data_IF_472370364632
#
_entry.id   IF_472370364632
#
_cell.length_a   1.000
_cell.length_b   1.000
_cell.length_c   1.000
_cell.angle_alpha   90.00
_cell.angle_beta   90.00
_cell.angle_gamma   90.00
#
_symmetry.space_group_name_H-M   'P 1'
#
loop_
_entity.id
_entity.type
_entity.pdbx_description
1 polymer ?
#
# COMPACT_ATOMS: atom_id res chain seq x y z
N UNK A 1 -4.15 -39.82 -5.33
CA UNK A 1 -5.07 -38.79 -5.29
C UNK A 1 -5.38 -38.99 -3.65
N UNK A 2 -4.01 -38.39 -2.96
CA UNK A 2 -4.68 -38.49 -1.03
C UNK A 2 -5.32 -37.35 -1.06
N UNK A 3 -4.70 -35.86 -1.35
CA UNK A 3 -5.40 -34.98 -0.92
C UNK A 3 -6.77 -34.34 -1.35
N UNK A 4 -7.72 -35.10 -1.72
CA UNK A 4 -8.97 -35.29 -2.20
C UNK A 4 -9.73 -35.83 -0.72
N UNK A 5 -9.43 -36.90 -0.14
CA UNK A 5 -9.51 -37.84 1.10
C UNK A 5 -9.18 -37.51 1.64
N UNK A 6 -8.39 -36.64 2.33
CA UNK A 6 -7.71 -35.62 3.56
C UNK A 6 -7.50 -34.78 3.14
N UNK A 7 -8.19 -33.77 3.05
CA UNK A 7 -7.84 -32.28 2.37
C UNK A 7 -6.54 -32.03 3.61
N UNK A 8 -5.51 -31.58 3.34
CA UNK A 8 -4.32 -30.45 4.03
C UNK A 8 -4.89 -29.47 3.54
N UNK A 9 -4.29 -28.40 5.30
CA UNK A 9 -4.96 -27.00 4.63
C UNK A 9 -4.10 -26.43 4.45
N UNK A 10 -3.73 -25.41 3.13
CA UNK A 10 -2.46 -24.50 2.55
C UNK A 10 -2.37 -23.39 2.86
N UNK A 11 -3.53 -22.65 3.59
CA UNK A 11 -4.02 -21.68 3.68
C UNK A 11 -4.75 -20.86 5.29
N UNK A 12 -3.94 -20.86 6.33
CA UNK A 12 -4.68 -20.55 7.71
C UNK A 12 -5.01 -19.20 7.56
N UNK A 13 -5.25 -18.04 6.51
CA UNK A 13 -5.80 -17.14 7.02
C UNK A 13 -7.40 -17.14 6.38
N UNK A 14 -7.81 -18.30 5.66
CA UNK A 14 -9.13 -18.16 4.43
C UNK A 14 -9.15 -20.18 4.62
N UNK A 15 -8.81 -21.17 4.85
CA UNK A 15 -8.95 -22.54 5.20
C UNK A 15 -8.65 -22.95 4.07
N UNK A 16 -8.28 -22.39 3.49
CA UNK A 16 -7.74 -22.90 1.98
C UNK A 16 -6.98 -24.62 1.86
N UNK A 17 -7.77 -25.38 1.07
CA UNK A 17 -7.27 -26.90 1.29
C UNK A 17 -6.77 -27.37 -0.30
N UNK A 18 -5.57 -28.47 0.23
CA UNK A 18 -5.50 -29.08 -0.89
C UNK A 18 -6.87 -29.63 -2.02
N UNK A 19 -8.41 -29.90 -1.02
CA UNK A 19 -9.09 -30.34 -1.92
C UNK A 19 -9.74 -29.27 -2.77
N UNK A 20 -9.96 -27.71 -2.25
CA UNK A 20 -9.85 -26.45 -2.80
C UNK A 20 -9.38 -26.87 -4.05
N UNK A 21 -8.12 -26.93 -4.01
CA UNK A 21 -6.81 -26.93 -4.96
C UNK A 21 -7.18 -27.61 -6.27
N UNK A 22 -7.51 -29.09 -5.99
CA UNK A 22 -7.40 -30.09 -6.68
C UNK A 22 -9.30 -30.27 -7.52
N UNK A 23 -9.96 -28.94 -6.95
CA UNK A 23 -11.57 -28.95 -7.39
C UNK A 23 -11.73 -27.58 -8.17
N UNK A 24 -11.18 -26.69 -7.49
CA UNK A 24 -11.49 -25.52 -7.72
C UNK A 24 -11.84 -24.81 -9.10
N UNK A 25 -10.52 -25.35 -9.38
CA UNK A 25 -9.67 -24.58 -10.46
C UNK A 25 -9.60 -23.15 -10.31
N UNK A 26 -9.35 -23.04 -9.07
CA UNK A 26 -9.27 -21.43 -8.89
C UNK A 26 -7.77 -21.82 -7.63
N UNK A 27 -6.86 -20.61 -8.69
CA UNK A 27 -5.83 -20.25 -7.81
C UNK A 27 -5.85 -19.24 -7.15
N UNK A 28 -5.17 -18.51 -5.86
CA UNK A 28 -5.21 -17.17 -5.43
C UNK A 28 -4.51 -16.22 -5.98
N UNK A 29 -5.07 -15.02 -6.71
CA UNK A 29 -4.25 -14.20 -7.63
C UNK A 29 -3.29 -13.04 -6.54
N UNK A 30 -4.16 -12.46 -5.70
CA UNK A 30 -3.94 -11.95 -4.80
C UNK A 30 -2.44 -12.10 -3.74
N UNK A 31 -1.58 -11.43 -3.82
CA UNK A 31 -0.23 -12.17 -3.02
C UNK A 31 -0.09 -10.71 -2.11
N UNK A 32 0.49 -10.93 -0.70
CA UNK A 32 1.08 -10.21 0.08
C UNK A 32 2.39 -10.01 -0.39
N UNK A 33 3.00 -8.40 -0.52
CA UNK A 33 4.09 -8.37 -1.27
C UNK A 33 4.72 -7.14 0.13
N UNK A 34 3.88 -6.81 1.24
CA UNK A 34 4.37 -6.30 2.27
C UNK A 34 3.75 -6.42 3.54
N UNK A 35 4.30 -6.67 4.93
CA UNK A 35 3.81 -6.81 6.33
C UNK A 35 4.42 -5.99 7.13
N UNK A 36 4.09 -5.34 8.05
CA UNK A 36 4.33 -4.66 9.01
C UNK A 36 3.64 -4.18 10.17
N UNK A 37 3.81 -4.53 11.12
CA UNK A 37 2.70 -4.22 12.76
C UNK A 37 1.26 -4.37 12.42
N UNK A 38 0.97 -5.83 12.43
CA UNK A 38 -0.20 -6.22 12.03
C UNK A 38 -1.46 -5.76 10.64
N UNK A 39 -0.28 -5.15 9.98
CA UNK A 39 -1.10 -4.36 8.48
C UNK A 39 -0.34 -5.30 7.19
N UNK A 40 -0.83 -5.36 6.16
CA UNK A 40 -0.20 -6.03 5.20
C UNK A 40 -0.73 -4.91 3.68
N UNK A 41 0.21 -5.28 2.90
CA UNK A 41 0.18 -4.73 1.64
C UNK A 41 0.19 -5.67 0.92
N UNK A 42 -1.02 -5.96 0.07
CA UNK A 42 -1.60 -7.01 -0.93
C UNK A 42 -1.32 -6.59 -2.57
N UNK A 43 -0.73 -7.12 -2.71
CA UNK A 43 -0.87 -6.79 -4.58
C UNK A 43 -2.08 -7.53 -5.30
N UNK A 44 -2.89 -6.93 -5.85
CA UNK A 44 -4.24 -7.38 -6.45
C UNK A 44 -3.44 -7.78 -7.87
N UNK A 45 -2.56 -7.47 -8.77
CA UNK A 45 -2.33 -7.80 -10.02
C UNK A 45 -0.75 -7.10 -10.04
N UNK A 46 -0.09 -8.20 -10.44
CA UNK A 46 1.63 -7.89 -10.97
C UNK A 46 1.74 -6.29 -10.89
N UNK A 47 1.35 -6.01 -12.41
CA UNK A 47 1.36 -4.78 -12.68
C UNK A 47 -0.11 -3.46 -12.98
N UNK A 48 -0.53 -4.48 -11.67
CA UNK A 48 -2.18 -3.27 -11.68
C UNK A 48 -1.84 -1.94 -10.90
N UNK A 49 -2.79 -1.01 -11.51
CA UNK A 49 -2.59 0.55 -10.62
C UNK A 49 -3.19 0.25 -9.09
N UNK A 50 -3.89 -0.67 -9.11
CA UNK A 50 -4.15 -0.74 -7.38
C UNK A 50 -3.20 -1.90 -6.35
N UNK A 51 -3.34 -1.50 -5.66
CA UNK A 51 -3.10 -2.22 -4.23
C UNK A 51 -3.93 -1.92 -3.16
N UNK A 52 -3.91 -2.87 -2.53
CA UNK A 52 -4.69 -2.88 -0.95
C UNK A 52 -4.06 -3.65 0.17
N UNK A 53 -4.58 -2.12 0.91
CA UNK A 53 -3.87 -2.48 2.15
C UNK A 53 -4.56 -2.95 3.26
N UNK A 54 -4.59 -3.77 3.93
CA UNK A 54 -5.21 -4.15 5.55
C UNK A 54 -4.48 -3.64 6.64
N UNK A 55 -5.17 -2.54 7.53
CA UNK A 55 -4.51 -2.65 8.80
C UNK A 55 -5.62 -2.74 10.08
N UNK A 56 -5.80 -2.32 11.46
CA UNK A 56 -6.22 -2.68 12.02
C UNK A 56 -6.67 -1.21 12.21
N UNK A 57 -8.33 -1.03 13.07
CA UNK A 57 -8.59 0.32 13.26
C UNK A 57 -8.23 0.65 14.69
N UNK A 58 -7.30 0.77 14.35
CA UNK A 58 -6.70 1.43 15.95
C UNK A 58 -5.73 2.36 16.28
N UNK A 59 -5.79 3.54 17.32
CA UNK A 59 -5.00 4.64 17.30
C UNK A 59 -3.70 4.72 17.03
N UNK A 60 -2.63 3.71 17.61
CA UNK A 60 -1.73 3.06 17.57
C UNK A 60 -1.48 2.57 16.16
N UNK A 61 -2.12 2.25 15.80
CA UNK A 61 -1.71 1.75 14.09
C UNK A 61 -0.79 2.70 13.98
N UNK A 62 0.76 2.44 12.87
CA UNK A 62 1.41 3.25 12.25
C UNK A 62 1.13 4.10 11.22
N UNK A 63 -0.29 3.59 10.66
CA UNK A 63 -0.41 3.75 9.58
C UNK A 63 -2.34 4.32 9.86
N UNK A 64 -2.43 4.92 11.09
CA UNK A 64 -4.13 5.16 11.45
C UNK A 64 -4.27 7.01 10.66
N UNK A 65 -3.20 7.39 10.34
CA UNK A 65 -3.06 8.84 10.31
C UNK A 65 -3.06 9.07 8.61
N UNK A 66 -2.52 8.04 7.94
CA UNK A 66 -1.72 7.98 6.67
C UNK A 66 -2.82 8.19 5.59
N UNK A 67 -4.07 7.80 6.08
CA UNK A 67 -5.36 8.36 4.79
C UNK A 67 -5.61 9.83 4.81
N UNK A 68 -5.92 10.04 6.48
CA UNK A 68 -6.23 11.47 6.91
C UNK A 68 -5.17 12.45 6.35
N UNK A 69 -4.26 12.07 6.88
CA UNK A 69 -2.94 13.32 6.14
C UNK A 69 -3.47 13.28 4.80
N UNK A 70 -3.40 12.39 4.07
CA UNK A 70 -3.54 12.70 2.63
C UNK A 70 -4.52 13.19 2.43
N UNK A 71 -5.93 13.04 2.93
CA UNK A 71 -7.47 14.13 2.26
C UNK A 71 -6.59 15.21 2.93
N UNK A 72 -5.98 15.27 4.09
CA UNK A 72 -5.64 16.63 4.43
C UNK A 72 -5.00 17.58 3.33
N UNK A 73 -3.79 17.12 2.73
CA UNK A 73 -3.08 17.46 1.77
C UNK A 73 -4.24 17.84 0.57
N UNK A 74 -4.41 16.92 0.10
CA UNK A 74 -5.02 17.46 -1.04
C UNK A 74 -6.22 18.18 -0.94
N UNK A 75 -6.88 18.60 0.19
CA UNK A 75 -7.93 19.76 0.47
C UNK A 75 -6.59 20.88 0.55
N UNK A 76 -5.66 21.19 0.92
CA UNK A 76 -4.77 22.18 0.79
C UNK A 76 -4.30 22.50 -0.16
N UNK A 77 -4.41 21.79 -1.74
CA UNK A 77 -4.06 21.70 -2.74
C UNK A 77 -2.54 21.80 -2.82
N UNK A 78 -2.22 21.41 -2.37
CA UNK A 78 -0.42 21.53 -2.19
C UNK A 78 0.13 20.35 -3.25
N UNK A 79 1.24 21.18 -3.96
CA UNK A 79 1.75 20.57 -5.00
C UNK A 79 2.86 19.48 -4.87
N UNK A 80 2.42 18.62 -4.35
CA UNK A 80 3.37 17.34 -3.62
C UNK A 80 2.71 16.20 -4.65
N UNK A 81 3.49 15.23 -4.85
CA UNK A 81 2.94 13.89 -5.73
C UNK A 81 2.14 12.89 -4.61
N UNK A 82 0.52 12.48 -4.75
CA UNK A 82 0.02 12.13 -3.86
C UNK A 82 -0.84 10.96 -4.30
N UNK A 83 -0.74 9.67 -3.77
CA UNK A 83 -1.55 8.44 -4.39
C UNK A 83 -2.92 8.88 -4.19
N UNK A 84 -3.89 7.83 -4.92
CA UNK A 84 -5.41 7.29 -4.59
C UNK A 84 -5.44 6.97 -3.94
N UNK A 85 -6.65 6.60 -2.74
CA UNK A 85 -6.58 6.23 -1.70
C UNK A 85 -8.12 6.34 -1.33
N UNK A 86 -8.87 5.18 -1.30
CA UNK A 86 -10.26 4.76 -1.23
C UNK A 86 -10.74 3.77 0.13
N UNK A 87 -11.20 4.35 1.28
CA UNK A 87 -10.67 3.74 2.88
C UNK A 87 -12.38 3.12 2.29
N UNK A 88 -12.74 1.62 3.12
CA UNK A 88 -13.76 0.64 3.25
C UNK A 88 -13.21 0.12 4.77
N UNK A 89 -14.86 0.23 5.50
CA UNK A 89 -15.16 -0.17 7.23
C UNK A 89 -15.01 1.20 7.37
N UNK A 90 -16.41 0.73 8.67
CA UNK A 90 -16.93 2.11 9.46
C UNK A 90 -16.46 2.16 10.57
N UNK A 91 -16.37 3.27 11.65
CA UNK A 91 -15.42 3.95 13.07
C UNK A 91 -15.61 2.57 13.51
N UNK A 92 -16.69 1.58 14.04
CA UNK A 92 -16.28 0.39 14.97
C UNK A 92 -16.05 -0.84 14.10
N UNK A 93 -15.35 -0.54 13.15
CA UNK A 93 -14.94 -1.98 12.57
C UNK A 93 -13.38 -2.45 13.41
N UNK A 94 -12.76 -3.54 13.22
CA UNK A 94 -12.05 -3.96 13.98
C UNK A 94 -10.54 -3.61 13.03
N UNK A 95 -11.03 -3.76 11.94
CA UNK A 95 -10.15 -3.21 10.67
C UNK A 95 -10.25 -2.84 9.76
N UNK A 96 -9.78 -1.87 8.96
CA UNK A 96 -10.00 -1.11 7.62
C UNK A 96 -9.39 -1.64 6.38
N UNK A 97 -9.86 -1.41 5.04
CA UNK A 97 -9.18 -1.56 4.14
C UNK A 97 -8.96 -0.15 3.38
N UNK A 98 -7.39 -0.22 2.89
CA UNK A 98 -7.48 1.18 1.80
C UNK A 98 -6.97 0.56 0.27
N UNK A 99 -7.50 1.04 -0.38
CA UNK A 99 -7.59 0.41 -1.69
C UNK A 99 -6.88 1.69 -2.09
N UNK A 100 -5.28 1.60 -2.52
CA UNK A 100 -4.52 2.42 -3.22
C UNK A 100 -4.00 1.96 -4.55
N UNK A 101 -3.72 3.54 -4.78
CA UNK A 101 -3.35 3.80 -6.45
C UNK A 101 -1.63 3.31 -6.25
N UNK A 102 -0.74 2.37 -6.99
CA UNK A 102 0.38 2.04 -7.23
C UNK A 102 1.22 3.86 -7.31
N UNK A 103 2.22 3.95 -6.78
CA UNK A 103 3.02 4.99 -7.31
C UNK A 103 3.92 4.38 -8.65
N UNK A 104 4.03 5.27 -9.72
CA UNK A 104 4.85 4.49 -10.93
C UNK A 104 6.26 5.45 -10.89
N UNK A 105 7.39 3.96 -11.05
CA UNK A 105 8.49 4.80 -11.20
C UNK A 105 9.37 3.19 -10.72
N UNK A 106 10.42 3.80 -10.99
CA UNK A 106 11.24 2.71 -10.08
C UNK A 106 11.83 3.62 -8.24
N UNK A 107 12.43 2.64 -7.29
CA UNK A 107 12.85 3.39 -6.55
C UNK A 107 14.12 3.48 -6.48
N UNK A 108 14.33 4.53 -6.00
CA UNK A 108 15.83 5.39 -5.71
C UNK A 108 16.77 4.81 -5.56
N UNK A 109 17.26 3.53 -4.45
CA UNK A 109 18.42 2.63 -4.85
C UNK A 109 18.29 1.75 -5.86
N UNK A 110 17.35 1.45 -6.60
CA UNK A 110 17.85 0.74 -7.76
C UNK A 110 18.29 1.52 -8.92
N UNK A 111 17.82 2.78 -8.93
CA UNK A 111 18.00 3.83 -10.20
C UNK A 111 19.46 4.50 -9.26
N UNK A 112 19.67 4.73 -8.49
CA UNK A 112 20.68 5.50 -8.19
C UNK A 112 21.98 5.59 -8.96
N UNK A 113 22.87 4.49 -8.71
CA UNK A 113 23.88 4.39 -9.98
C UNK A 113 23.54 4.52 -11.05
N UNK A 114 22.67 4.29 -11.76
CA UNK A 114 22.40 4.63 -13.53
C UNK A 114 22.35 6.15 -13.69
N UNK A 115 22.28 7.01 -12.81
CA UNK A 115 21.92 8.26 -12.89
C UNK A 115 22.49 8.73 -13.35
N UNK A 116 23.06 9.82 -14.20
CA UNK A 116 24.36 10.75 -14.82
C UNK A 116 23.69 11.97 -13.49
N UNK A 117 25.21 12.93 -13.04
CA UNK A 117 25.50 14.02 -12.47
C UNK A 117 25.03 14.81 -12.25
N UNK A 118 23.64 14.92 -13.45
CA UNK A 118 23.01 16.43 -14.07
C UNK A 118 21.37 15.67 -13.50
N UNK A 119 21.29 14.23 -13.76
CA UNK A 119 19.92 14.11 -12.90
C UNK A 119 19.81 14.04 -11.81
N UNK A 120 21.21 13.54 -10.76
CA UNK A 120 21.05 13.42 -9.44
C UNK A 120 21.12 14.69 -8.96
N UNK A 121 21.17 15.98 -9.64
CA UNK A 121 20.84 17.08 -9.36
C UNK A 121 19.61 17.50 -9.33
N UNK A 122 18.66 17.10 -10.46
CA UNK A 122 17.21 17.29 -10.81
C UNK A 122 16.90 16.60 -9.91
N UNK A 123 17.09 15.41 -8.97
CA UNK A 123 15.90 14.47 -8.42
C UNK A 123 16.39 15.56 -7.03
N UNK A 124 17.44 16.17 -6.84
CA UNK A 124 17.37 16.55 -5.10
C UNK A 124 17.25 17.83 -5.30
N UNK A 125 16.87 18.63 -6.72
CA UNK A 125 16.15 19.79 -6.55
C UNK A 125 14.31 19.75 -6.57
N UNK A 126 14.03 18.64 -7.58
CA UNK A 126 12.43 18.57 -7.12
C UNK A 126 12.42 18.03 -5.74
N UNK A 127 13.45 17.23 -4.69
CA UNK A 127 12.99 16.91 -3.29
C UNK A 127 12.89 18.07 -2.63
N UNK A 128 14.03 19.12 -2.76
CA UNK A 128 14.11 20.66 -1.90
C UNK A 128 12.83 21.38 -2.35
N UNK A 129 11.82 21.20 -3.60
CA UNK A 129 10.58 21.72 -4.09
C UNK A 129 9.31 20.78 -2.88
N UNK A 130 9.24 19.99 -3.26
CA UNK A 130 8.32 18.62 -2.47
C UNK A 130 8.68 19.17 -1.20
N UNK A 131 9.59 19.39 -0.23
CA UNK A 131 9.87 19.35 0.96
C UNK A 131 9.13 20.85 1.23
N UNK A 132 9.75 21.79 0.97
CA UNK A 132 9.21 23.01 0.83
C UNK A 132 7.72 23.68 0.96
N UNK A 133 6.99 22.88 0.40
CA UNK A 133 5.57 23.03 -0.33
C UNK A 133 4.88 21.80 1.34
N UNK A 134 5.64 20.73 1.81
CA UNK A 134 5.07 20.17 2.82
C UNK A 134 5.51 21.38 4.05
N UNK A 135 6.23 21.90 4.17
CA UNK A 135 6.44 22.77 5.30
C UNK A 135 5.15 24.01 4.99
N UNK A 136 4.55 24.01 4.31
CA UNK A 136 3.56 24.91 4.43
C UNK A 136 2.53 24.59 4.90
N UNK A 137 2.38 23.44 5.54
CA UNK A 137 1.04 22.71 6.01
C UNK A 137 1.08 23.22 7.87
N UNK A 138 2.62 23.66 8.00
CA UNK A 138 3.23 23.18 9.43
C UNK A 138 2.80 25.06 9.51
N UNK A 139 2.88 25.94 8.78
CA UNK A 139 2.70 27.30 8.73
C UNK A 139 1.20 27.92 8.43
N UNK A 140 0.32 26.92 8.05
CA UNK A 140 -1.22 27.06 7.31
C UNK A 140 -1.73 26.69 9.25
N UNK A 141 -1.48 26.09 10.19
CA UNK A 141 -2.14 25.73 11.30
C UNK A 141 -1.17 26.51 12.85
N UNK A 142 -0.35 27.71 12.35
CA UNK A 142 -0.28 28.59 13.42
C UNK A 142 -1.45 29.57 12.75
#
# INVERSE_FOLDING_TARGET
MDGRRNPRELCQNCGWTTGNALSSGYTSRVKIIHTHGNAAIWELSPEGPWMLRDEPNEPNCFWSNDYITQQLIKRLELNVPLIEMHKFGGPDDKFHFILMSRAKGSRMDEAWDTLTQQQKIDVKESLDDCIKEYRQIARQQM
#
